data_IF_509006572913
#
_entry.id   IF_509006572913
#
_cell.length_a   1.000
_cell.length_b   1.000
_cell.length_c   1.000
_cell.angle_alpha   90.00
_cell.angle_beta   90.00
_cell.angle_gamma   90.00
#
_symmetry.space_group_name_H-M   'P 1'
#
loop_
_entity.id
_entity.type
_entity.pdbx_description
1 polymer ?
#
# COMPACT_ATOMS: atom_id res chain seq x y z
N UNK A 1 14.26 -15.65 3.46
CA UNK A 1 14.15 -16.94 2.53
C UNK A 1 12.84 -16.47 1.46
N UNK A 2 13.25 -16.11 -0.01
CA UNK A 2 12.09 -15.67 -0.94
C UNK A 2 11.51 -16.51 -1.08
N UNK A 3 10.07 -15.78 -1.27
CA UNK A 3 8.62 -16.79 -1.68
C UNK A 3 9.01 -17.42 -3.26
N UNK A 4 9.89 -16.52 -3.85
CA UNK A 4 10.07 -17.37 -5.67
C UNK A 4 10.66 -18.58 -5.74
N UNK A 5 11.53 -19.03 -4.57
CA UNK A 5 11.79 -20.40 -4.52
C UNK A 5 10.36 -21.21 -4.49
N UNK A 6 10.00 -21.16 -4.21
CA UNK A 6 8.40 -22.30 -3.62
C UNK A 6 8.20 -22.63 -5.13
N UNK A 7 8.87 -23.58 -5.50
CA UNK A 7 8.27 -24.61 -6.67
C UNK A 7 7.52 -25.19 -6.06
N UNK A 8 5.86 -24.86 -6.67
CA UNK A 8 4.44 -25.96 -6.54
C UNK A 8 4.77 -26.94 -8.04
N UNK A 9 5.29 -28.32 -7.64
CA UNK A 9 5.53 -29.20 -8.53
C UNK A 9 3.60 -29.16 -8.96
N UNK A 10 3.52 -30.08 -9.73
CA UNK A 10 2.22 -29.89 -10.38
C UNK A 10 0.90 -30.98 -10.20
N UNK A 11 1.22 -30.95 -8.82
CA UNK A 11 0.04 -32.23 -8.11
C UNK A 11 -0.80 -31.15 -7.43
N UNK A 12 -2.10 -31.94 -7.20
CA UNK A 12 -3.36 -30.97 -6.65
C UNK A 12 -2.91 -30.98 -5.34
N UNK A 13 -2.63 -29.35 -4.56
CA UNK A 13 -2.50 -29.51 -3.17
C UNK A 13 -3.35 -30.36 -2.17
N UNK A 14 -2.97 -30.73 -1.28
CA UNK A 14 -4.33 -31.99 -0.60
C UNK A 14 -5.20 -30.56 -0.11
N UNK A 15 -6.45 -30.95 0.13
CA UNK A 15 -7.20 -30.29 0.96
C UNK A 15 -6.73 -29.73 1.94
N UNK A 16 -6.69 -31.07 3.21
CA UNK A 16 -6.30 -30.71 4.39
C UNK A 16 -5.18 -29.64 4.36
N UNK A 17 -4.06 -28.97 3.34
CA UNK A 17 -3.48 -28.17 3.78
C UNK A 17 -3.68 -26.88 2.71
N UNK A 18 -4.76 -26.71 2.23
CA UNK A 18 -5.59 -25.49 1.20
C UNK A 18 -5.48 -24.30 2.08
N UNK A 19 -6.02 -24.34 2.70
CA UNK A 19 -6.62 -23.18 3.84
C UNK A 19 -5.10 -22.37 4.14
N UNK A 20 -4.23 -22.74 4.43
CA UNK A 20 -2.96 -22.93 5.23
C UNK A 20 -1.95 -22.32 3.92
N UNK A 21 -2.22 -23.12 2.85
CA UNK A 21 -1.69 -22.04 1.75
C UNK A 21 -2.02 -21.02 1.16
N UNK A 22 -3.07 -20.79 1.58
CA UNK A 22 -4.12 -19.70 0.94
C UNK A 22 -3.72 -18.67 1.86
N UNK A 23 -3.70 -18.87 2.89
CA UNK A 23 -3.23 -17.93 4.23
C UNK A 23 -1.60 -17.32 3.74
N UNK A 24 -0.77 -18.20 3.23
CA UNK A 24 0.62 -18.02 2.88
C UNK A 24 0.72 -17.08 1.60
N UNK A 25 -0.23 -17.67 0.74
CA UNK A 25 -0.19 -16.73 -0.37
C UNK A 25 -0.68 -15.35 -0.28
N UNK A 26 -1.39 -15.10 0.61
CA UNK A 26 -2.00 -13.76 1.34
C UNK A 26 -1.17 -12.79 1.24
N UNK A 27 0.03 -13.53 2.62
CA UNK A 27 1.14 -12.58 2.95
C UNK A 27 2.32 -12.54 1.79
N UNK A 28 2.34 -13.23 0.72
CA UNK A 28 3.92 -13.64 -0.08
C UNK A 28 3.31 -12.08 -0.85
N UNK A 29 4.57 -11.34 -1.35
CA UNK A 29 4.70 -10.30 -1.76
C UNK A 29 4.84 -9.20 -0.88
N UNK A 30 4.71 -8.06 -1.77
CA UNK A 30 4.84 -6.56 -0.40
C UNK A 30 3.29 -5.93 -0.77
N UNK A 31 2.63 -5.66 0.44
CA UNK A 31 1.12 -5.04 0.63
C UNK A 31 1.11 -3.85 1.45
N UNK A 32 1.07 -2.61 0.16
CA UNK A 32 1.25 -1.29 0.86
C UNK A 32 -0.18 -0.86 1.36
N UNK A 33 -0.46 -0.58 2.38
CA UNK A 33 -1.46 0.15 2.95
C UNK A 33 -1.52 1.41 3.62
N UNK A 34 -2.49 2.13 3.29
CA UNK A 34 -2.59 3.25 4.04
C UNK A 34 -2.78 3.07 5.67
N UNK A 35 -2.25 3.19 7.10
CA UNK A 35 -2.88 3.16 8.24
C UNK A 35 -3.69 3.81 8.84
N UNK A 36 -2.35 5.09 8.61
CA UNK A 36 -3.10 6.07 9.31
C UNK A 36 -3.03 7.59 8.32
N UNK A 37 -3.93 8.70 8.58
CA UNK A 37 -3.95 9.73 7.67
C UNK A 37 -4.50 10.97 8.55
N UNK A 38 -3.84 11.70 9.02
CA UNK A 38 -3.58 12.87 9.78
C UNK A 38 -3.98 13.89 9.18
N UNK A 39 -4.84 14.89 9.16
CA UNK A 39 -4.83 16.11 8.47
C UNK A 39 -5.69 16.95 9.43
N UNK A 40 -5.35 18.49 9.00
CA UNK A 40 -6.69 19.35 9.47
C UNK A 40 -8.01 19.21 9.22
N UNK A 41 -8.82 19.33 9.88
CA UNK A 41 -10.48 19.13 9.39
C UNK A 41 -10.85 20.40 8.50
N UNK A 42 -9.81 21.46 9.04
CA UNK A 42 -10.58 22.85 8.21
C UNK A 42 -9.29 23.70 7.95
N UNK A 43 -9.39 24.39 6.64
CA UNK A 43 -7.99 25.26 6.39
C UNK A 43 -8.62 26.44 6.30
N UNK A 44 -8.08 27.68 6.06
CA UNK A 44 -7.70 29.08 6.02
C UNK A 44 -7.37 29.09 4.45
N UNK A 45 -7.65 30.07 3.96
CA UNK A 45 -7.03 30.50 2.61
C UNK A 45 -6.11 31.03 3.00
N UNK A 46 -4.93 30.84 1.67
CA UNK A 46 -3.58 30.88 1.83
C UNK A 46 -2.50 30.19 2.92
N UNK A 47 -3.09 28.97 4.16
CA UNK A 47 -2.02 28.37 5.27
C UNK A 47 -1.58 27.30 4.07
N UNK A 48 -0.79 26.61 4.87
CA UNK A 48 -0.50 25.77 4.52
C UNK A 48 -0.93 24.34 5.45
N UNK A 49 -1.38 23.35 4.51
CA UNK A 49 -1.94 22.08 5.08
C UNK A 49 -0.66 21.21 5.51
N UNK A 50 -0.91 20.34 6.33
CA UNK A 50 0.24 19.72 6.81
C UNK A 50 -0.26 17.70 6.91
N UNK A 51 -0.41 16.99 5.61
CA UNK A 51 -0.80 16.06 5.75
C UNK A 51 0.21 14.82 6.31
N UNK A 52 -0.15 13.95 7.22
CA UNK A 52 0.78 12.70 7.72
C UNK A 52 0.19 11.57 7.62
N UNK A 53 1.05 10.48 6.69
CA UNK A 53 0.28 9.23 6.36
C UNK A 53 1.40 8.41 7.09
N UNK A 54 0.56 7.30 8.13
CA UNK A 54 1.47 5.82 7.96
C UNK A 54 1.21 5.19 6.66
N UNK A 55 2.38 4.67 5.96
CA UNK A 55 1.88 3.47 5.22
C UNK A 55 3.07 2.26 6.12
N UNK A 56 2.34 0.65 5.95
CA UNK A 56 2.82 -0.47 5.98
C UNK A 56 2.64 -1.28 5.21
N UNK A 57 3.83 -2.09 5.45
CA UNK A 57 3.84 -3.00 4.36
C UNK A 57 3.52 -4.35 5.23
N UNK A 58 2.52 -4.72 4.80
CA UNK A 58 1.72 -5.94 5.14
C UNK A 58 2.11 -7.69 4.74
N UNK A 59 2.70 -7.63 3.78
CA UNK A 59 3.77 -8.45 2.96
C UNK A 59 4.83 -8.73 3.95
N UNK A 60 5.21 -10.00 3.46
CA UNK A 60 6.78 -10.17 3.69
C UNK A 60 7.85 -10.09 2.76
N UNK A 61 7.73 -9.62 1.92
CA UNK A 61 8.87 -8.85 0.87
C UNK A 61 8.83 -7.77 0.62
N UNK A 62 9.97 -6.77 0.96
CA UNK A 62 10.28 -5.62 0.77
C UNK A 62 9.27 -5.08 -0.97
N UNK A 63 9.38 -3.74 -1.09
CA UNK A 63 8.72 -3.28 -1.91
C UNK A 63 10.01 -3.21 -2.76
N UNK A 64 10.28 -3.36 -4.13
CA UNK A 64 11.63 -3.26 -5.19
C UNK A 64 11.43 -2.97 -6.05
N UNK A 65 10.53 -1.86 -5.99
CA UNK A 65 10.08 -1.19 -6.87
C UNK A 65 10.60 0.81 -6.25
N UNK A 66 10.53 1.95 -7.61
CA UNK A 66 9.87 3.13 -6.91
C UNK A 66 8.65 3.33 -6.45
N UNK A 67 8.63 4.05 -5.44
CA UNK A 67 7.06 4.21 -4.94
C UNK A 67 6.99 5.42 -5.03
N UNK A 68 6.23 6.08 -5.51
CA UNK A 68 5.76 7.64 -5.37
C UNK A 68 4.08 7.63 -4.79
N UNK A 69 4.61 8.79 -3.82
CA UNK A 69 3.08 9.10 -3.07
C UNK A 69 2.41 9.90 -3.89
N UNK A 70 0.94 9.99 -4.33
CA UNK A 70 0.00 10.31 -4.97
C UNK A 70 -1.26 10.92 -3.80
N UNK A 71 -1.42 12.57 -3.75
CA UNK A 71 -2.07 13.07 -3.05
C UNK A 71 -3.10 13.48 -4.29
N UNK A 72 -4.70 13.54 -4.18
CA UNK A 72 -6.11 13.74 -4.47
C UNK A 72 -6.78 14.42 -3.39
N UNK A 73 -7.12 15.98 -3.85
CA UNK A 73 -7.97 16.73 -3.18
C UNK A 73 -9.55 16.50 -3.59
N UNK A 74 -10.41 16.71 -2.80
CA UNK A 74 -11.65 16.23 -4.07
C UNK A 74 -12.62 17.34 -3.63
N UNK A 75 -13.85 17.45 -3.97
CA UNK A 75 -14.59 18.89 -3.24
C UNK A 75 -15.53 17.99 -3.21
N UNK A 76 -17.04 18.05 -2.41
CA UNK A 76 -18.24 17.53 -2.63
C UNK A 76 -19.01 16.78 -3.33
N UNK A 77 -18.41 17.08 -5.29
CA UNK A 77 -18.92 16.97 -6.24
C UNK A 77 -18.34 15.82 -6.35
N UNK A 78 -16.75 15.22 -5.67
CA UNK A 78 -16.11 14.22 -6.31
C UNK A 78 -15.19 14.70 -7.26
N UNK A 79 -15.06 15.81 -7.83
CA UNK A 79 -14.29 17.02 -8.32
C UNK A 79 -12.59 17.00 -8.02
N UNK A 80 -12.08 16.55 -8.81
CA UNK A 80 -10.36 17.21 -8.10
C UNK A 80 -10.00 18.56 -8.63
N UNK A 81 -10.07 18.77 -7.09
CA UNK A 81 -9.75 20.32 -6.71
C UNK A 81 -8.42 20.28 -6.54
N UNK A 82 -7.18 19.42 -6.29
CA UNK A 82 -6.13 19.15 -6.34
C UNK A 82 -5.15 18.06 -6.36
N UNK A 83 -4.15 17.97 -7.34
CA UNK A 83 -3.25 16.54 -7.17
C UNK A 83 -1.98 16.51 -7.46
N UNK A 84 -1.14 16.10 -6.81
CA UNK A 84 0.10 15.76 -6.99
C UNK A 84 0.87 14.27 -6.64
N UNK A 85 1.89 14.44 -7.34
CA UNK A 85 2.86 13.15 -7.06
C UNK A 85 3.96 13.74 -6.59
N UNK A 86 4.40 13.11 -5.17
CA UNK A 86 5.59 13.03 -4.46
C UNK A 86 6.94 12.45 -5.89
N UNK A 87 7.86 13.44 -5.89
CA UNK A 87 9.03 13.34 -6.63
C UNK A 87 10.03 12.52 -5.42
N UNK A 88 9.94 12.23 -4.59
CA UNK A 88 10.48 11.37 -3.16
C UNK A 88 9.86 9.34 -3.30
N UNK A 89 11.00 9.06 -3.39
CA UNK A 89 10.51 7.47 -2.93
C UNK A 89 10.15 7.55 -1.83
N UNK A 90 8.78 6.94 -1.79
CA UNK A 90 8.39 6.90 0.00
C UNK A 90 9.26 5.17 0.32
N UNK A 91 9.46 4.75 -0.11
CA UNK A 91 9.78 3.51 0.76
C UNK A 91 11.12 2.56 0.64
N UNK A 92 12.15 3.87 0.26
CA UNK A 92 13.38 3.73 0.52
C UNK A 92 14.20 4.39 2.09
#
# INVERSE_FOLDING_TARGET
>A
QHASTLNLKSHVVPTQYRDLLDDALAQIGYRLRVDTLVHPAELTPGATMTVQALLVNEGNAPPYQHHYLAYRLVNEDEETAFFNVSTADVMR
#
